data_IF_466785105589
#
_entry.id   IF_466785105589
#
_cell.length_a   1.000
_cell.length_b   1.000
_cell.length_c   1.000
_cell.angle_alpha   90.00
_cell.angle_beta   90.00
_cell.angle_gamma   90.00
#
_symmetry.space_group_name_H-M   'P 1'
#
loop_
_entity.id
_entity.type
_entity.pdbx_description
1 polymer ?
#
# COMPACT_ATOMS: atom_id res chain seq x y z
N UNK A 1 -15.90 -23.17 -15.60
CA UNK A 1 -16.16 -21.63 -14.74
C UNK A 1 -15.68 -21.99 -13.36
N UNK A 2 -15.05 -21.63 -12.77
CA UNK A 2 -14.75 -21.59 -11.25
C UNK A 2 -15.90 -21.20 -10.29
N UNK A 3 -16.20 -22.54 -9.76
CA UNK A 3 -17.53 -22.33 -8.55
C UNK A 3 -16.81 -22.42 -7.31
N UNK A 4 -17.33 -21.11 -6.67
CA UNK A 4 -16.86 -21.53 -5.08
C UNK A 4 -16.59 -22.92 -4.51
N UNK A 5 -16.94 -23.78 -5.07
CA UNK A 5 -17.11 -25.25 -4.56
C UNK A 5 -15.69 -25.80 -4.43
N UNK A 6 -15.10 -25.58 -6.08
CA UNK A 6 -13.78 -25.65 -6.70
C UNK A 6 -12.82 -25.19 -5.82
N UNK A 7 -13.15 -23.44 -5.84
CA UNK A 7 -11.76 -23.08 -4.53
C UNK A 7 -11.81 -23.21 -3.25
N UNK A 8 -12.98 -24.23 -2.35
CA UNK A 8 -13.17 -24.74 -1.40
C UNK A 8 -12.48 -25.86 -1.06
N UNK A 9 -12.44 -26.48 -2.23
CA UNK A 9 -11.89 -28.11 -2.31
C UNK A 9 -10.12 -27.80 -2.53
N UNK A 10 -9.92 -27.00 -3.49
CA UNK A 10 -8.63 -26.49 -4.09
C UNK A 10 -8.03 -26.04 -2.10
N UNK A 11 -8.56 -25.04 -1.74
CA UNK A 11 -8.29 -25.01 -0.28
C UNK A 11 -7.73 -25.50 0.77
N UNK A 12 -8.97 -26.69 0.73
CA UNK A 12 -8.88 -27.47 1.67
C UNK A 12 -7.60 -28.66 1.20
N UNK A 13 -7.81 -29.11 -0.14
CA UNK A 13 -6.80 -30.19 -0.56
C UNK A 13 -5.21 -29.88 -0.76
N UNK A 14 -5.07 -28.01 -0.54
CA UNK A 14 -3.69 -27.63 -0.43
C UNK A 14 -3.37 -27.60 1.04
N UNK A 15 -4.04 -28.08 1.93
CA UNK A 15 -3.97 -27.54 3.40
C UNK A 15 -3.82 -26.19 3.85
N UNK A 16 -4.04 -24.86 2.89
CA UNK A 16 -3.87 -23.92 2.97
C UNK A 16 -5.18 -23.45 3.95
N UNK A 17 -4.86 -21.91 4.33
CA UNK A 17 -5.98 -21.45 5.72
C UNK A 17 -6.08 -19.84 4.69
N UNK A 18 -7.70 -19.66 4.90
CA UNK A 18 -8.02 -18.11 4.92
C UNK A 18 -8.14 -17.42 6.17
N UNK A 19 -7.16 -16.61 6.41
CA UNK A 19 -7.39 -15.55 7.81
C UNK A 19 -8.15 -14.71 7.96
N UNK A 20 -8.67 -14.68 8.61
CA UNK A 20 -9.36 -13.27 8.70
C UNK A 20 -8.89 -11.75 8.35
N UNK A 21 -9.54 -11.09 7.36
CA UNK A 21 -9.16 -9.52 7.25
C UNK A 21 -9.55 -8.71 8.09
N UNK A 22 -8.33 -7.92 8.74
CA UNK A 22 -8.78 -7.00 9.32
C UNK A 22 -9.23 -5.39 8.44
N UNK A 23 -9.76 -4.70 8.99
CA UNK A 23 -9.74 -2.75 8.60
C UNK A 23 -11.19 -3.04 7.50
N UNK A 24 -11.41 -3.91 6.17
CA UNK A 24 -12.07 -4.28 5.53
C UNK A 24 -12.67 -5.27 5.28
N UNK A 25 -14.04 -5.18 5.28
CA UNK A 25 -14.73 -6.91 4.72
C UNK A 25 -14.38 -7.24 3.28
N UNK A 26 -14.86 -6.21 2.34
CA UNK A 26 -14.28 -6.37 0.98
C UNK A 26 -13.52 -5.43 0.02
N UNK A 27 -13.11 -6.41 -1.04
CA UNK A 27 -11.68 -5.95 -2.12
C UNK A 27 -12.28 -5.59 -3.54
N UNK A 28 -13.56 -5.68 -3.79
CA UNK A 28 -13.90 -5.18 -4.63
C UNK A 28 -15.78 -4.81 -4.63
N UNK A 29 -16.15 -3.97 -5.73
CA UNK A 29 -16.86 -3.45 -6.20
C UNK A 29 -17.31 -3.64 -7.72
N UNK A 30 -18.91 -3.51 -8.08
CA UNK A 30 -18.79 -3.52 -9.25
C UNK A 30 -19.03 -2.00 -9.96
N UNK A 31 -19.01 -1.37 -8.98
CA UNK A 31 -19.45 0.42 -8.97
C UNK A 31 -20.26 0.82 -9.73
N UNK A 32 -21.25 0.27 -9.52
CA UNK A 32 -22.89 0.77 -10.20
C UNK A 32 -23.45 1.21 -8.66
N UNK A 33 -24.52 2.15 -8.99
CA UNK A 33 -25.36 2.63 -8.25
C UNK A 33 -26.02 1.97 -7.31
N UNK A 34 -26.40 1.05 -7.53
CA UNK A 34 -26.74 -0.36 -6.26
C UNK A 34 -25.21 -0.84 -6.78
N UNK A 35 -24.49 -0.84 -5.90
CA UNK A 35 -23.13 -1.57 -5.49
C UNK A 35 -23.21 -3.24 -5.13
N UNK A 36 -23.04 -3.51 -6.06
CA UNK A 36 -22.28 -5.22 -5.84
C UNK A 36 -20.97 -5.49 -4.78
N UNK A 37 -20.85 -5.79 -3.62
CA UNK A 37 -19.62 -5.93 -2.79
C UNK A 37 -19.29 -7.17 -2.80
N UNK A 38 -17.69 -7.27 -2.83
CA UNK A 38 -17.21 -8.65 -2.86
C UNK A 38 -16.02 -8.87 -2.18
N UNK A 39 -15.21 -9.68 -1.58
CA UNK A 39 -14.08 -10.34 -1.48
C UNK A 39 -13.74 -11.41 -1.65
N UNK A 40 -12.70 -11.04 -3.05
CA UNK A 40 -12.64 -11.43 -4.38
C UNK A 40 -11.28 -12.00 -3.56
N UNK A 41 -9.85 -11.44 -2.80
CA UNK A 41 -8.43 -10.82 -2.78
C UNK A 41 -8.25 -11.01 -1.81
N UNK A 42 -7.86 -12.19 -1.83
CA UNK A 42 -7.66 -13.43 -0.07
C UNK A 42 -6.00 -13.82 -0.08
N UNK A 43 -5.07 -13.88 0.81
CA UNK A 43 -4.05 -14.56 1.17
C UNK A 43 -4.54 -16.15 1.77
N UNK A 44 -3.89 -16.92 1.25
CA UNK A 44 -3.73 -18.05 1.82
C UNK A 44 -2.91 -19.14 2.31
N UNK A 45 -2.76 -19.53 3.51
CA UNK A 45 -1.62 -19.79 4.38
C UNK A 45 -1.10 -20.77 4.69
N UNK A 46 -0.11 -21.48 4.67
CA UNK A 46 0.32 -22.82 5.06
C UNK A 46 0.13 -22.68 6.33
N UNK A 47 -0.03 -24.00 7.45
CA UNK A 47 0.41 -23.41 8.87
C UNK A 47 1.86 -23.88 8.97
N UNK A 48 2.59 -24.01 8.39
CA UNK A 48 4.34 -24.14 8.84
C UNK A 48 4.22 -22.26 8.78
N UNK A 49 3.69 -21.13 7.66
CA UNK A 49 4.05 -20.02 7.38
C UNK A 49 3.66 -19.55 9.06
N UNK A 50 2.56 -19.85 9.41
CA UNK A 50 1.39 -19.44 10.63
C UNK A 50 2.39 -19.71 12.27
N UNK A 51 2.83 -21.04 11.75
CA UNK A 51 3.88 -21.18 12.73
C UNK A 51 5.11 -20.35 13.18
N UNK A 52 6.06 -20.06 11.43
CA UNK A 52 6.69 -19.06 11.91
C UNK A 52 6.18 -17.27 12.47
N UNK A 53 5.16 -16.86 11.66
CA UNK A 53 4.61 -15.88 11.89
C UNK A 53 3.24 -15.70 12.89
N UNK A 54 3.47 -16.15 14.02
CA UNK A 54 2.13 -16.58 14.51
C UNK A 54 0.76 -15.50 15.14
N UNK A 55 1.70 -14.13 14.54
CA UNK A 55 1.77 -12.54 14.81
C UNK A 55 1.07 -12.05 13.51
N UNK A 56 0.69 -12.98 12.10
CA UNK A 56 0.41 -12.72 11.31
C UNK A 56 -1.16 -12.15 10.67
N UNK A 57 -1.07 -10.88 10.21
CA UNK A 57 -2.66 -10.71 9.97
C UNK A 57 -2.90 -10.38 8.79
N UNK A 58 -3.97 -10.48 7.69
CA UNK A 58 -4.22 -9.43 6.36
C UNK A 58 -5.02 -8.25 6.90
N UNK A 59 -4.63 -7.69 6.19
CA UNK A 59 -5.53 -6.17 6.85
C UNK A 59 -6.22 -5.59 5.11
N UNK A 60 -7.44 -4.91 4.66
CA UNK A 60 -7.59 -4.42 3.63
C UNK A 60 -7.03 -2.94 4.07
N UNK A 61 -6.88 -2.10 2.73
CA UNK A 61 -6.66 -0.81 2.55
C UNK A 61 -7.31 -0.12 1.86
N UNK A 62 -7.70 1.55 2.15
CA UNK A 62 -9.09 1.71 0.75
C UNK A 62 -8.30 2.13 -0.26
N UNK A 63 -8.75 1.63 -1.00
CA UNK A 63 -8.34 1.72 -3.07
C UNK A 63 -8.56 3.35 -2.98
N UNK A 64 -7.76 4.15 -4.26
CA UNK A 64 -8.09 4.84 -5.04
C UNK A 64 -9.34 4.94 -5.87
N UNK A 65 -9.19 5.32 -7.04
CA UNK A 65 -10.03 5.22 -8.15
C UNK A 65 -10.61 3.69 -8.82
N UNK A 66 -9.57 2.33 -8.27
CA UNK A 66 -9.69 1.33 -8.67
C UNK A 66 -11.09 0.72 -8.25
N UNK A 67 -11.29 -0.23 -9.16
CA UNK A 67 -13.34 -1.14 -8.55
C UNK A 67 -12.46 -1.93 -7.29
N UNK A 68 -11.09 -2.39 -7.02
CA UNK A 68 -10.36 -3.53 -5.73
C UNK A 68 -9.81 -2.15 -4.61
N UNK A 69 -10.13 -2.85 -3.56
CA UNK A 69 -8.94 -2.53 -2.52
C UNK A 69 -8.00 -3.22 -2.12
N UNK A 70 -7.06 -2.71 -1.92
CA UNK A 70 -5.66 -3.37 -1.82
C UNK A 70 -5.64 -3.97 -0.54
N UNK A 71 -4.72 -5.32 -0.47
CA UNK A 71 -5.13 -6.03 0.83
C UNK A 71 -3.06 -6.45 0.84
N UNK A 72 -2.74 -6.72 2.27
CA UNK A 72 -1.99 -6.41 2.09
C UNK A 72 -1.48 -7.40 3.59
N UNK A 73 -0.74 -7.94 3.73
CA UNK A 73 -0.04 -9.20 5.12
C UNK A 73 1.18 -8.40 5.58
N UNK A 74 1.43 -8.94 7.19
CA UNK A 74 2.18 -8.43 8.10
C UNK A 74 1.72 -8.69 9.28
N UNK A 75 2.71 -7.81 10.11
CA UNK A 75 1.86 -7.88 11.77
C UNK A 75 1.59 -7.05 11.97
N UNK A 76 0.56 -7.44 12.98
CA UNK A 76 0.15 -6.01 13.93
C UNK A 76 1.11 -5.10 13.92
N UNK A 77 0.19 -3.43 13.85
CA UNK A 77 1.62 -2.08 13.63
C UNK A 77 2.24 -2.44 14.74
N UNK A 78 3.45 -3.04 14.43
CA UNK A 78 4.35 -2.48 15.11
C UNK A 78 5.31 -1.31 14.35
N UNK A 79 5.50 -0.50 15.20
CA UNK A 79 5.70 0.78 14.74
C UNK A 79 7.49 0.74 14.11
N UNK A 80 7.51 0.38 13.28
CA UNK A 80 8.85 -0.05 12.33
C UNK A 80 9.74 1.20 11.60
N UNK A 81 9.59 2.12 12.65
CA UNK A 81 10.72 3.32 12.55
C UNK A 81 10.39 4.09 11.10
N UNK A 82 11.13 4.84 10.76
CA UNK A 82 11.28 5.84 10.14
C UNK A 82 10.93 5.16 8.59
N UNK A 83 9.86 5.61 7.51
CA UNK A 83 10.11 4.73 6.67
C UNK A 83 10.82 4.76 5.70
N UNK A 84 11.73 3.65 4.89
CA UNK A 84 12.59 3.92 4.47
C UNK A 84 12.45 4.51 2.76
N UNK A 85 13.21 5.25 2.04
CA UNK A 85 13.11 6.04 0.91
C UNK A 85 12.72 5.16 -0.21
N UNK A 86 11.78 5.27 -0.64
CA UNK A 86 11.56 4.06 -2.01
C UNK A 86 12.23 4.64 -3.09
N UNK A 87 12.62 4.31 -3.96
CA UNK A 87 12.41 4.82 -5.55
C UNK A 87 12.15 3.87 -6.40
N UNK A 88 11.44 4.54 -7.07
CA UNK A 88 10.69 3.11 -7.98
C UNK A 88 12.14 3.04 -9.54
N UNK A 89 11.95 2.10 -9.86
CA UNK A 89 13.01 2.23 -11.46
C UNK A 89 12.59 3.17 -12.52
N UNK A 90 11.69 3.21 -12.98
CA UNK A 90 10.99 3.98 -13.53
C UNK A 90 11.30 5.20 -13.49
N UNK A 91 11.67 5.82 -12.66
CA UNK A 91 12.01 7.08 -11.96
C UNK A 91 13.12 7.49 -12.69
N UNK A 92 14.37 6.52 -13.20
CA UNK A 92 15.29 7.17 -13.63
C UNK A 92 15.22 7.34 -15.70
N UNK A 93 13.78 6.88 -15.99
CA UNK A 93 13.41 7.35 -17.44
C UNK A 93 12.63 8.79 -17.69
N UNK A 94 12.70 9.29 -16.20
CA UNK A 94 11.77 10.55 -16.05
C UNK A 94 13.22 11.82 -16.21
N UNK A 95 13.66 11.93 -17.14
CA UNK A 95 14.74 13.26 -17.95
C UNK A 95 14.77 14.27 -16.51
N UNK A 96 14.05 14.93 -15.93
CA UNK A 96 13.81 16.02 -15.11
C UNK A 96 13.82 15.42 -14.11
N UNK A 97 13.44 14.26 -13.47
CA UNK A 97 14.10 13.54 -12.47
C UNK A 97 15.38 13.36 -12.15
N UNK A 98 16.20 13.00 -13.18
CA UNK A 98 17.31 12.74 -13.42
C UNK A 98 18.25 13.96 -13.51
N UNK A 99 17.91 15.17 -13.67
CA UNK A 99 18.56 16.27 -14.09
C UNK A 99 18.37 16.68 -12.37
N UNK A 100 16.86 16.94 -11.61
CA UNK A 100 17.11 17.50 -10.45
C UNK A 100 18.41 16.45 -9.44
N UNK A 101 18.19 15.11 -9.42
CA UNK A 101 18.88 14.52 -8.74
C UNK A 101 20.52 14.67 -8.94
N UNK A 102 20.66 15.14 -10.37
CA UNK A 102 22.50 15.98 -10.44
C UNK A 102 22.36 17.04 -10.05
N UNK A 103 21.35 17.93 -10.19
CA UNK A 103 21.29 19.55 -9.68
C UNK A 103 21.79 19.81 -8.22
N UNK A 104 20.84 18.46 -7.58
CA UNK A 104 21.43 18.26 -6.31
C UNK A 104 22.43 18.17 -5.70
N UNK A 105 23.08 16.59 -6.18
CA UNK A 105 24.26 16.26 -5.95
C UNK A 105 25.83 17.29 -6.74
N UNK A 106 25.33 18.02 -7.65
CA UNK A 106 26.54 19.34 -7.97
C UNK A 106 26.17 20.60 -7.22
N UNK A 107 25.47 20.68 -6.95
CA UNK A 107 24.94 21.93 -6.43
C UNK A 107 25.40 22.63 -4.79
N UNK A 108 26.07 21.79 -4.11
CA UNK A 108 26.85 22.05 -2.90
C UNK A 108 28.32 21.80 -3.25
N UNK A 109 29.36 22.95 -2.71
CA UNK A 109 30.70 22.39 -2.43
C UNK A 109 30.89 21.70 -1.02
N UNK A 110 30.72 20.73 -0.63
CA UNK A 110 30.81 19.88 0.64
C UNK A 110 32.36 20.11 1.14
N UNK A 111 32.97 20.44 1.82
CA UNK A 111 34.03 20.10 2.51
C UNK A 111 34.29 19.15 3.85
N UNK A 112 34.78 17.96 3.76
CA UNK A 112 35.12 17.25 5.04
C UNK A 112 36.07 15.69 5.08
N UNK A 113 35.62 14.78 5.36
CA UNK A 113 36.01 13.31 4.91
C UNK A 113 35.07 12.74 4.03
N UNK A 114 35.65 12.05 3.26
CA UNK A 114 34.99 11.78 1.70
C UNK A 114 33.78 10.89 2.45
N UNK A 115 33.43 10.27 3.74
CA UNK A 115 32.04 10.13 4.08
C UNK A 115 31.37 11.03 4.64
N UNK A 116 31.64 12.05 5.05
CA UNK A 116 30.76 12.95 5.22
C UNK A 116 30.24 13.83 3.93
N UNK A 117 31.47 13.70 2.69
CA UNK A 117 31.41 14.67 1.75
C UNK A 117 30.05 13.43 0.91
N UNK A 118 29.98 12.23 0.98
CA UNK A 118 29.19 11.35 0.23
C UNK A 118 27.34 11.17 1.03
N UNK A 119 27.55 11.49 2.49
CA UNK A 119 26.55 11.54 3.74
C UNK A 119 25.76 13.11 3.44
N UNK A 120 26.62 14.50 2.90
CA UNK A 120 26.16 15.53 2.38
C UNK A 120 25.85 15.33 1.12
N UNK A 121 25.91 15.28 0.24
CA UNK A 121 25.51 14.97 -1.23
C UNK A 121 24.53 14.44 -0.89
N UNK A 122 23.88 13.32 -0.95
CA UNK A 122 23.37 11.83 -0.76
C UNK A 122 22.01 12.87 -0.14
N UNK A 123 22.09 13.37 1.16
CA UNK A 123 21.19 14.25 1.88
C UNK A 123 20.36 15.58 0.68
N UNK A 124 21.40 15.98 0.08
CA UNK A 124 21.45 16.96 -1.09
C UNK A 124 20.48 17.12 -2.36
N UNK A 125 20.90 15.62 -2.62
CA UNK A 125 20.07 15.10 -3.72
C UNK A 125 18.64 14.22 -3.29
N UNK A 126 18.52 13.71 -2.15
CA UNK A 126 17.21 13.66 -1.39
C UNK A 126 16.39 14.66 -1.12
N UNK A 127 17.23 15.67 -1.18
CA UNK A 127 15.68 17.32 -0.73
C UNK A 127 15.86 17.66 -2.09
N UNK A 128 16.58 17.37 -2.92
CA UNK A 128 15.96 18.45 -4.59
C UNK A 128 15.33 16.98 -5.50
N UNK A 129 14.89 15.58 -4.91
CA UNK A 129 14.18 15.03 -5.42
C UNK A 129 13.12 15.24 -4.80
N UNK A 130 12.92 15.45 -3.77
CA UNK A 130 11.66 15.50 -2.63
C UNK A 130 10.92 16.98 -3.05
N UNK A 131 11.68 17.73 -3.33
CA UNK A 131 11.34 19.41 -3.98
C UNK A 131 10.53 19.09 -5.48
N UNK A 132 11.50 18.40 -6.07
CA UNK A 132 10.65 18.05 -7.49
C UNK A 132 9.27 17.40 -7.43
N UNK A 133 9.20 16.15 -6.29
CA UNK A 133 8.38 15.54 -6.20
C UNK A 133 6.67 16.12 -5.69
N UNK A 134 6.86 17.13 -4.92
CA UNK A 134 6.52 18.39 -4.42
C UNK A 134 5.56 19.22 -5.61
N UNK A 135 6.71 19.55 -6.26
CA UNK A 135 6.12 20.63 -7.42
C UNK A 135 5.54 19.60 -8.30
N UNK A 136 5.38 18.58 -8.75
CA UNK A 136 4.91 17.61 -9.52
C UNK A 136 3.76 17.16 -9.05
N UNK A 137 2.98 16.99 -7.89
CA UNK A 137 2.43 16.51 -7.35
C UNK A 137 0.98 16.55 -7.47
N UNK A 138 0.87 17.84 -8.15
CA UNK A 138 -0.21 18.69 -8.42
C UNK A 138 -1.01 17.67 -9.69
N UNK A 139 -0.09 16.93 -10.14
CA UNK A 139 -0.26 15.66 -11.52
C UNK A 139 -1.62 15.21 -10.82
N UNK A 140 -1.30 14.58 -9.64
CA UNK A 140 -1.66 13.22 -8.91
C UNK A 140 -2.85 13.96 -7.59
N UNK A 141 -3.06 15.61 -7.51
CA UNK A 141 -3.70 15.89 -6.46
C UNK A 141 -5.56 15.70 -6.68
N UNK A 142 -5.96 15.82 -7.58
CA UNK A 142 -6.81 15.31 -8.03
C UNK A 142 -7.31 13.65 -8.03
N UNK A 143 -6.59 12.62 -8.06
CA UNK A 143 -6.84 11.54 -7.86
C UNK A 143 -6.66 11.18 -6.70
N UNK A 144 -5.85 11.78 -5.65
CA UNK A 144 -5.86 11.45 -4.39
C UNK A 144 -6.81 11.83 -3.77
N UNK A 145 -7.83 13.70 -4.02
CA UNK A 145 -8.81 13.78 -3.35
C UNK A 145 -9.94 12.91 -4.00
N UNK A 146 -10.20 12.54 -5.11
CA UNK A 146 -11.30 11.66 -5.42
C UNK A 146 -10.89 10.16 -4.19
N UNK A 147 -9.27 9.84 -4.52
CA UNK A 147 -9.39 8.93 -3.46
C UNK A 147 -9.67 8.68 -2.28
N UNK A 148 -9.38 10.24 -1.33
CA UNK A 148 -9.87 10.58 -0.18
C UNK A 148 -11.29 10.35 0.10
N UNK A 149 -12.55 10.96 -0.98
CA UNK A 149 -13.48 10.60 -1.10
C UNK A 149 -14.40 9.45 -1.64
N UNK A 150 -13.75 8.88 -2.49
CA UNK A 150 -14.20 7.27 -2.42
C UNK A 150 -14.03 6.47 -0.78
N UNK A 151 -12.68 6.98 -0.29
CA UNK A 151 -12.77 6.11 0.92
C UNK A 151 -13.58 6.14 1.74
N UNK A 152 -13.79 7.38 2.20
CA UNK A 152 -15.22 7.96 2.49
C UNK A 152 -16.41 7.19 2.27
N UNK A 153 -17.07 7.28 1.73
CA UNK A 153 -17.98 6.52 0.97
C UNK A 153 -18.12 5.00 1.25
N UNK A 154 -16.62 4.28 0.84
CA UNK A 154 -16.61 3.00 1.74
C UNK A 154 -16.92 2.59 2.84
N UNK A 155 -16.49 3.76 3.84
CA UNK A 155 -16.67 3.52 5.12
C UNK A 155 -17.70 3.48 6.15
N UNK A 156 -18.53 4.40 5.37
CA UNK A 156 -19.93 4.10 5.51
C UNK A 156 -20.81 2.86 5.09
N UNK A 157 -20.56 2.47 3.49
CA UNK A 157 -20.78 1.33 3.30
C UNK A 157 -20.38 0.15 4.03
N UNK A 158 -19.31 -0.03 4.66
CA UNK A 158 -18.75 -0.89 5.66
C UNK A 158 -19.60 -1.05 7.11
N UNK A 159 -19.77 0.63 7.64
CA UNK A 159 -20.28 0.56 8.85
C UNK A 159 -21.74 -0.06 8.78
N UNK A 160 -22.40 0.61 7.84
CA UNK A 160 -23.97 0.03 7.15
C UNK A 160 -24.22 -1.71 7.40
N UNK A 161 -23.15 -2.10 6.29
CA UNK A 161 -22.98 -3.83 5.96
C UNK A 161 -22.75 -4.76 7.47
N UNK A 162 -21.70 -3.89 8.04
CA UNK A 162 -20.77 -4.74 9.27
C UNK A 162 -21.23 -4.02 11.00
N UNK A 163 -21.92 -3.96 11.66
CA UNK A 163 -22.07 -3.26 12.90
C UNK A 163 -20.79 -4.19 14.21
N UNK A 164 -20.40 -5.08 13.72
CA UNK A 164 -19.93 -5.63 15.00
C UNK A 164 -18.41 -6.01 15.13
N UNK A 165 -17.66 -5.22 14.19
CA UNK A 165 -16.09 -5.15 14.58
C UNK A 165 -15.66 -4.28 15.54
N UNK A 166 -16.54 -3.58 16.15
CA UNK A 166 -16.06 -2.59 17.20
C UNK A 166 -16.01 -2.70 18.67
N UNK A 167 -16.71 -4.20 18.78
CA UNK A 167 -16.73 -4.52 20.30
C UNK A 167 -16.02 -5.41 21.12
N UNK A 168 -14.87 -5.59 20.65
CA UNK A 168 -13.89 -6.46 21.24
C UNK A 168 -12.48 -6.09 21.06
N UNK A 169 -12.17 -4.70 21.44
CA UNK A 169 -10.86 -4.41 21.62
C UNK A 169 -10.45 -4.24 23.21
#
# INVERSE_FOLDING_TARGET
MVTIRNFNSFVKGAEVLNILMSCMSFTWTNLREIAAWARLDHFLFSLEILNWFPKMVQRGFSRSVSNHNPIGIGEPKTDRGLNSFHFFNWWTENKELTTEAIRGWKGYLVRGSKSQIHKAKMKASKMSIKKWLELNKKQNLSLEQLGDYVATLDKKVESKCWPECHKNT
#
